data_IF_722878062287
#
_entry.id   IF_722878062287
#
_cell.length_a   1.000
_cell.length_b   1.000
_cell.length_c   1.000
_cell.angle_alpha   90.00
_cell.angle_beta   90.00
_cell.angle_gamma   90.00
#
_symmetry.space_group_name_H-M   'P 1'
#
loop_
_entity.id
_entity.type
_entity.pdbx_description
1 polymer ?
#
# COMPACT_ATOMS: atom_id res chain seq x y z
N UNK A 1 -8.08 10.77 -19.52
CA UNK A 1 -7.21 9.74 -19.23
C UNK A 1 -8.34 9.08 -18.46
N UNK A 2 -8.49 9.62 -16.92
CA UNK A 2 -9.12 8.86 -15.77
C UNK A 2 -10.19 8.38 -15.81
N UNK A 3 -11.05 9.01 -16.42
CA UNK A 3 -12.57 9.31 -17.14
C UNK A 3 -13.20 8.37 -18.00
N UNK A 4 -12.11 8.68 -18.80
CA UNK A 4 -12.20 8.35 -20.66
C UNK A 4 -11.10 7.38 -21.33
N UNK A 5 -10.54 6.40 -20.22
CA UNK A 5 -9.72 5.14 -20.63
C UNK A 5 -10.60 4.65 -21.22
N UNK A 6 -10.06 3.84 -22.65
CA UNK A 6 -10.42 2.48 -23.52
C UNK A 6 -10.33 1.45 -23.25
N UNK A 7 -9.29 1.21 -22.58
CA UNK A 7 -8.14 -0.21 -22.09
C UNK A 7 -8.83 -1.22 -23.33
N UNK A 8 -7.64 -0.75 -24.56
CA UNK A 8 -7.52 -1.59 -25.73
C UNK A 8 -6.80 -3.22 -25.34
N UNK A 9 -7.99 -4.31 -25.74
CA UNK A 9 -7.39 -5.58 -24.96
C UNK A 9 -5.69 -5.72 -25.94
N UNK A 10 -4.86 -5.61 -26.71
CA UNK A 10 -3.84 -5.28 -27.35
C UNK A 10 -2.89 -5.23 -25.91
N UNK A 11 -2.91 -3.90 -25.47
CA UNK A 11 -2.39 -2.96 -24.46
C UNK A 11 -2.94 -3.75 -22.95
N UNK A 12 -3.90 -4.34 -22.89
CA UNK A 12 -3.93 -5.02 -21.46
C UNK A 12 -2.92 -6.04 -20.95
N UNK A 13 -3.22 -6.83 -22.77
CA UNK A 13 -2.22 -7.76 -22.71
C UNK A 13 -0.78 -7.85 -22.50
N UNK A 14 -0.22 -6.80 -23.16
CA UNK A 14 1.47 -6.03 -22.96
C UNK A 14 1.35 -5.99 -21.27
N UNK A 15 0.58 -4.84 -20.77
CA UNK A 15 0.66 -4.25 -19.48
C UNK A 15 0.85 -5.83 -18.50
N UNK A 16 -0.45 -6.65 -18.83
CA UNK A 16 -0.49 -7.96 -17.72
C UNK A 16 1.22 -8.56 -17.95
N UNK A 17 1.61 -8.82 -19.19
CA UNK A 17 3.05 -9.45 -18.78
C UNK A 17 3.92 -8.61 -18.22
N UNK A 18 4.10 -7.21 -18.39
CA UNK A 18 5.13 -6.51 -17.54
C UNK A 18 4.58 -6.65 -16.17
N UNK A 19 3.60 -6.77 -15.41
CA UNK A 19 2.94 -6.57 -13.95
C UNK A 19 3.21 -8.25 -13.65
N UNK A 20 3.22 -9.12 -14.25
CA UNK A 20 3.41 -10.45 -14.04
C UNK A 20 5.10 -10.86 -13.83
N UNK A 21 5.97 -9.80 -14.49
CA UNK A 21 7.39 -9.92 -14.37
C UNK A 21 7.72 -8.97 -13.57
N UNK A 22 6.77 -8.10 -13.06
CA UNK A 22 6.92 -7.06 -11.48
C UNK A 22 6.83 -8.24 -10.51
N UNK A 23 5.41 -8.48 -10.43
CA UNK A 23 5.01 -9.95 -9.08
C UNK A 23 6.07 -10.67 -8.98
N UNK A 24 7.05 -11.37 -9.90
CA UNK A 24 7.91 -11.88 -9.99
C UNK A 24 9.11 -11.90 -9.27
N UNK A 25 9.46 -10.29 -9.89
CA UNK A 25 10.52 -9.58 -9.58
C UNK A 25 10.57 -9.09 -7.41
N UNK A 26 9.11 -8.71 -7.46
CA UNK A 26 9.02 -8.65 -5.78
C UNK A 26 9.00 -10.31 -5.17
N UNK A 27 8.37 -11.36 -5.70
CA UNK A 27 8.29 -12.50 -4.86
C UNK A 27 9.84 -12.89 -5.15
N UNK A 28 10.82 -12.73 -5.77
CA UNK A 28 11.74 -13.52 -5.70
C UNK A 28 13.15 -12.41 -5.44
N UNK A 29 12.91 -11.19 -4.29
CA UNK A 29 13.29 -10.16 -3.13
C UNK A 29 13.36 -10.11 -2.19
N UNK A 30 13.79 -11.04 -0.94
CA UNK A 30 13.17 -11.13 0.19
C UNK A 30 13.15 -10.23 1.04
N UNK A 31 13.67 -9.19 0.61
CA UNK A 31 13.29 -7.60 1.57
C UNK A 31 11.98 -7.42 0.81
N UNK A 32 11.74 -7.05 -0.28
CA UNK A 32 10.20 -6.57 -0.60
C UNK A 32 9.33 -7.51 -0.52
N UNK A 33 9.27 -8.77 -0.16
CA UNK A 33 8.92 -9.98 -0.36
C UNK A 33 8.37 -10.51 1.45
N UNK A 34 8.86 -9.42 2.14
CA UNK A 34 8.42 -9.96 3.69
C UNK A 34 7.74 -8.50 3.79
N UNK A 35 7.36 -7.77 3.03
CA UNK A 35 6.56 -7.02 3.56
C UNK A 35 4.61 -7.69 2.96
N UNK A 36 4.83 -8.27 2.51
CA UNK A 36 3.65 -8.93 1.66
C UNK A 36 2.93 -9.99 3.20
N UNK A 37 4.46 -10.80 3.48
CA UNK A 37 4.32 -11.40 4.57
C UNK A 37 3.43 -10.74 5.97
N UNK A 38 4.15 -9.69 6.28
CA UNK A 38 3.82 -9.17 7.21
C UNK A 38 2.01 -8.33 6.81
N UNK A 39 2.25 -7.99 5.96
CA UNK A 39 0.39 -8.02 5.71
C UNK A 39 -0.27 -8.61 5.58
N UNK A 40 -0.49 -9.95 5.19
CA UNK A 40 -1.18 -11.03 5.41
C UNK A 40 -0.93 -11.43 6.88
N UNK A 41 0.12 -11.64 7.61
CA UNK A 41 -0.10 -11.58 8.92
C UNK A 41 -0.61 -10.85 9.64
N UNK A 42 -0.76 -9.88 9.61
CA UNK A 42 -1.23 -8.55 10.11
C UNK A 42 -2.81 -8.62 9.82
N UNK A 43 -3.29 -8.76 8.68
CA UNK A 43 -4.53 -8.15 8.64
C UNK A 43 -5.73 -9.90 7.62
N UNK A 44 -4.85 -10.78 7.88
CA UNK A 44 -5.33 -11.90 7.33
C UNK A 44 -6.08 -11.61 6.21
N UNK A 45 -7.69 -12.50 5.77
CA UNK A 45 -8.55 -12.03 5.04
C UNK A 45 -9.23 -10.63 4.56
N UNK A 46 -8.71 -9.77 5.65
CA UNK A 46 -9.17 -8.38 5.44
C UNK A 46 -8.75 -7.70 4.09
N UNK A 47 -8.96 -7.33 2.97
CA UNK A 47 -8.39 -6.58 1.76
C UNK A 47 -7.09 -6.03 1.75
N UNK A 48 -6.59 -5.33 3.34
CA UNK A 48 -5.37 -4.57 3.43
C UNK A 48 -4.04 -5.70 3.42
N UNK A 49 -4.28 -7.09 3.86
CA UNK A 49 -3.82 -8.05 3.70
C UNK A 49 -3.34 -8.82 2.46
N UNK A 50 -3.80 -8.26 1.28
CA UNK A 50 -3.35 -8.42 -0.07
C UNK A 50 -2.52 -8.24 -0.60
N UNK A 51 -1.34 -8.51 -1.39
CA UNK A 51 -0.51 -8.07 -2.10
C UNK A 51 -1.06 -6.74 -3.16
N UNK A 52 -0.36 -5.42 -2.94
CA UNK A 52 -1.35 -4.63 -3.65
C UNK A 52 -1.04 -4.90 -5.27
N UNK A 53 0.25 -5.56 -5.90
CA UNK A 53 0.19 -6.03 -6.98
C UNK A 53 -0.65 -7.14 -7.56
N UNK A 54 -1.46 -8.05 -6.49
CA UNK A 54 -2.08 -8.89 -6.44
C UNK A 54 -1.48 -10.64 -6.98
N UNK A 55 -1.46 -11.42 -7.29
CA UNK A 55 -1.06 -12.35 -8.08
C UNK A 55 -1.12 -12.64 -9.23
N UNK A 56 0.07 -13.70 -9.97
CA UNK A 56 -0.56 -14.35 -11.44
C UNK A 56 -1.94 -14.67 -12.05
N UNK A 57 -2.47 -14.82 -10.80
CA UNK A 57 -3.77 -15.79 -11.20
C UNK A 57 -4.58 -14.63 -11.44
N UNK A 58 -4.54 -13.20 -10.48
CA UNK A 58 -5.50 -12.44 -10.24
C UNK A 58 -5.28 -11.21 -11.32
N UNK A 59 -4.29 -11.06 -11.80
CA UNK A 59 -4.00 -10.58 -13.16
C UNK A 59 -4.36 -11.24 -14.22
N UNK A 60 -4.39 -12.37 -14.31
CA UNK A 60 -4.61 -12.99 -15.94
C UNK A 60 -6.10 -13.23 -16.06
N UNK A 61 -7.29 -12.79 -14.88
CA UNK A 61 -8.69 -12.85 -14.75
C UNK A 61 -8.80 -11.44 -15.50
N UNK A 62 -8.46 -10.54 -15.37
CA UNK A 62 -8.44 -8.75 -15.48
C UNK A 62 -8.65 -8.50 -17.16
N UNK A 63 -9.70 -8.41 -17.43
CA UNK A 63 -10.07 -7.92 -19.08
C UNK A 63 -10.53 -6.16 -19.26
N UNK A 64 -10.48 -6.02 -20.46
CA UNK A 64 -11.62 -4.31 -20.62
C UNK A 64 -12.52 -4.26 -19.70
N UNK A 65 -13.60 -5.93 -19.69
CA UNK A 65 -14.70 -5.42 -19.30
C UNK A 65 -14.71 -4.88 -17.57
N UNK A 66 -13.55 -5.68 -17.10
CA UNK A 66 -13.83 -5.92 -15.57
C UNK A 66 -12.86 -4.65 -15.10
N UNK A 67 -12.27 -3.93 -16.02
CA UNK A 67 -11.45 -2.76 -15.82
C UNK A 67 -12.07 -1.60 -16.07
N UNK A 68 -12.87 -1.42 -17.31
CA UNK A 68 -13.95 -0.62 -17.36
C UNK A 68 -15.41 -0.65 -16.14
N UNK A 69 -15.65 -1.27 -15.84
CA UNK A 69 -16.36 -1.79 -14.88
C UNK A 69 -15.85 -1.06 -13.23
N UNK A 70 -14.23 -1.52 -12.79
CA UNK A 70 -14.07 -1.19 -11.67
C UNK A 70 -13.81 0.50 -11.95
N UNK A 71 -13.38 1.11 -13.09
CA UNK A 71 -12.91 2.71 -13.37
C UNK A 71 -14.45 3.27 -12.93
N UNK A 72 -15.60 2.74 -13.45
CA UNK A 72 -16.83 3.40 -13.30
C UNK A 72 -17.86 3.46 -12.19
N UNK A 73 -17.14 2.39 -11.18
CA UNK A 73 -17.29 2.22 -9.95
C UNK A 73 -16.29 3.04 -8.84
N UNK A 74 -14.81 3.23 -9.37
CA UNK A 74 -14.47 3.69 -8.36
C UNK A 74 -13.97 5.23 -8.80
N UNK A 75 -13.82 5.96 -9.60
CA UNK A 75 -12.90 7.13 -10.44
C UNK A 75 -14.47 7.77 -11.24
N UNK A 76 -15.42 7.53 -10.59
CA UNK A 76 -16.65 8.10 -10.89
C UNK A 76 -17.08 8.86 -9.26
N UNK A 77 -16.50 8.88 -8.71
CA UNK A 77 -16.85 10.36 -6.97
C UNK A 77 -16.59 11.09 -7.05
N UNK A 78 -17.52 11.57 -5.98
CA UNK A 78 -17.48 12.81 -5.56
C UNK A 78 -16.66 13.27 -4.56
N UNK A 79 -15.42 12.80 -4.63
CA UNK A 79 -14.44 12.88 -3.17
C UNK A 79 -13.28 12.89 -3.92
N UNK A 80 -13.68 13.01 -5.67
CA UNK A 80 -12.18 13.51 -6.46
C UNK A 80 -11.61 14.85 -5.84
N UNK A 81 -10.22 14.93 -6.31
CA UNK A 81 -9.60 16.17 -5.27
C UNK A 81 -8.43 16.71 -6.89
N UNK A 82 -8.83 17.69 -7.48
CA UNK A 82 -7.87 18.51 -8.92
C UNK A 82 -6.95 19.35 -7.89
N UNK A 83 -5.55 18.74 -7.73
CA UNK A 83 -4.38 19.79 -7.31
C UNK A 83 -3.87 20.04 -8.95
N UNK A 84 -3.59 21.28 -8.57
CA UNK A 84 -2.68 22.27 -10.31
C UNK A 84 -1.68 22.97 -9.32
N UNK A 85 -0.81 23.23 -9.94
CA UNK A 85 0.33 24.46 -9.22
C UNK A 85 1.10 24.57 -10.66
N UNK A 86 1.23 26.30 -10.85
CA UNK A 86 1.71 27.12 -11.82
C UNK A 86 1.03 27.96 -11.79
N UNK A 87 1.61 28.95 -12.96
CA UNK A 87 1.44 30.52 -13.05
C UNK A 87 0.23 30.65 -14.03
N UNK A 88 -1.33 30.07 -13.45
CA UNK A 88 -2.59 29.99 -13.83
C UNK A 88 -3.35 30.65 -12.84
N UNK A 89 -4.31 31.18 -12.97
CA UNK A 89 -5.95 31.40 -12.11
C UNK A 89 -6.69 30.44 -11.89
N UNK A 90 -7.49 30.19 -10.84
CA UNK A 90 -7.85 29.20 -10.75
C UNK A 90 -9.13 28.94 -11.84
N UNK A 91 -9.72 30.07 -12.29
CA UNK A 91 -10.92 29.91 -13.29
C UNK A 91 -10.14 29.38 -14.98
N UNK A 92 -9.03 29.93 -14.88
CA UNK A 92 -8.26 29.08 -16.53
C UNK A 92 -8.10 27.75 -16.32
N UNK A 93 -7.89 27.57 -14.63
CA UNK A 93 -7.94 25.80 -14.64
C UNK A 93 -9.34 25.03 -14.92
N UNK A 94 -10.07 25.72 -14.19
CA UNK A 94 -11.76 25.16 -14.14
C UNK A 94 -11.92 24.89 -15.80
N UNK A 95 -11.40 26.26 -16.28
CA UNK A 95 -12.41 26.38 -17.71
C UNK A 95 -11.57 25.06 -18.86
N UNK A 96 -10.62 24.95 -18.11
CA UNK A 96 -9.36 23.85 -19.18
C UNK A 96 -10.16 22.19 -19.08
N UNK A 97 -10.32 22.07 -17.49
CA UNK A 97 -10.90 20.79 -16.97
C UNK A 97 -12.51 20.52 -17.19
N UNK A 98 -13.26 21.68 -17.05
CA UNK A 98 -14.74 21.51 -17.46
C UNK A 98 -15.22 21.00 -18.23
N UNK A 99 -14.63 20.14 -19.47
CA UNK A 99 -15.27 19.40 -20.55
C UNK A 99 -14.78 18.44 -20.50
N UNK A 100 -13.80 18.10 -19.98
CA UNK A 100 -13.25 16.76 -19.12
C UNK A 100 -14.16 16.05 -18.37
N UNK A 101 -14.58 16.51 -17.20
CA UNK A 101 -15.59 15.90 -16.28
C UNK A 101 -16.27 15.32 -16.02
N UNK A 102 -17.02 14.23 -15.81
CA UNK A 102 -18.06 13.18 -15.78
C UNK A 102 -19.65 14.19 -15.29
N UNK A 103 -20.70 14.16 -16.22
CA UNK A 103 -21.48 14.96 -16.10
C UNK A 103 -22.14 14.60 -14.65
N UNK A 104 -22.04 13.45 -13.93
CA UNK A 104 -22.45 12.83 -12.65
C UNK A 104 -21.40 11.85 -12.00
N UNK A 105 -21.25 12.45 -10.76
CA UNK A 105 -20.85 11.70 -9.73
C UNK A 105 -21.45 10.85 -8.53
N UNK A 106 -20.73 9.95 -8.19
CA UNK A 106 -21.49 8.77 -7.10
C UNK A 106 -20.99 9.17 -5.83
N UNK A 107 -21.14 8.40 -4.71
CA UNK A 107 -20.99 8.88 -3.57
C UNK A 107 -19.75 7.50 -3.36
N UNK A 108 -18.82 7.87 -2.47
CA UNK A 108 -17.66 6.35 -1.98
C UNK A 108 -18.68 5.53 -1.60
N UNK A 109 -18.10 4.37 -2.19
CA UNK A 109 -18.48 2.91 -1.29
C UNK A 109 -17.82 3.30 0.24
N UNK A 110 -18.39 2.70 0.78
CA UNK A 110 -17.71 2.55 2.54
C UNK A 110 -16.95 1.82 2.31
N UNK A 111 -15.82 2.06 3.76
CA UNK A 111 -14.94 1.74 3.52
C UNK A 111 -15.27 0.16 4.51
N UNK A 112 -14.47 -1.23 4.20
CA UNK A 112 -14.48 -2.48 4.73
C UNK A 112 -13.74 -1.97 6.51
N UNK A 113 -14.41 -2.36 7.92
CA UNK A 113 -14.05 -1.89 8.48
C UNK A 113 -13.12 -2.80 9.02
N UNK A 114 -12.00 -2.74 9.79
CA UNK A 114 -11.37 -3.38 10.77
C UNK A 114 -11.64 -3.73 11.73
N UNK A 115 -11.67 -5.13 12.23
CA UNK A 115 -11.76 -5.10 13.69
C UNK A 115 -10.71 -5.53 14.75
N UNK A 116 -9.79 -4.69 14.92
CA UNK A 116 -8.68 -5.08 15.56
C UNK A 116 -8.48 -5.80 17.29
N UNK A 117 -10.16 -6.42 17.55
CA UNK A 117 -10.02 -6.82 19.25
C UNK A 117 -10.67 -8.58 18.66
N UNK A 118 -10.16 -8.60 17.38
CA UNK A 118 -10.40 -10.20 16.43
C UNK A 118 -9.26 -10.69 15.57
N UNK A 119 -8.16 -9.84 15.96
CA UNK A 119 -7.16 -9.96 14.96
C UNK A 119 -5.95 -10.67 16.49
N UNK A 120 -5.70 -11.99 16.03
CA UNK A 120 -5.32 -13.23 16.55
C UNK A 120 -3.17 -12.88 16.06
N UNK A 121 -2.62 -13.61 16.86
CA UNK A 121 -0.97 -13.21 16.96
C UNK A 121 -1.05 -14.57 15.70
N UNK A 122 0.01 -13.89 14.83
CA UNK A 122 0.08 -14.97 13.63
C UNK A 122 2.10 -14.86 13.50
N UNK A 123 1.79 -16.03 13.06
CA UNK A 123 3.83 -16.26 12.53
C UNK A 123 3.59 -16.46 11.12
N UNK A 124 4.13 -16.10 9.99
CA UNK A 124 4.41 -16.77 8.67
C UNK A 124 5.66 -16.18 8.21
N UNK A 125 5.81 -17.64 7.79
CA UNK A 125 7.56 -18.38 7.13
C UNK A 125 7.42 -18.64 5.64
N UNK A 126 8.62 -17.96 5.10
CA UNK A 126 8.58 -18.54 3.61
C UNK A 126 10.33 -19.26 3.67
N UNK A 127 10.39 -20.24 3.58
CA UNK A 127 11.71 -20.98 3.62
C UNK A 127 12.13 -21.00 1.97
N UNK A 128 13.18 -20.77 1.89
CA UNK A 128 13.81 -20.05 0.50
C UNK A 128 15.70 -20.39 1.04
N UNK A 129 16.31 -20.74 -0.31
CA UNK A 129 17.72 -20.75 -0.42
C UNK A 129 18.23 -18.99 -0.72
N UNK A 130 18.61 -18.52 0.95
CA UNK A 130 18.66 -16.64 0.73
C UNK A 130 19.98 -17.15 1.67
N UNK A 131 20.90 -15.62 1.23
CA UNK A 131 22.16 -15.41 1.70
C UNK A 131 21.97 -14.63 3.42
N UNK A 132 20.44 -14.42 3.13
CA UNK A 132 20.30 -13.51 4.59
C UNK A 132 18.96 -13.53 4.84
N UNK A 133 18.56 -13.72 6.38
CA UNK A 133 17.46 -13.87 6.90
C UNK A 133 16.83 -12.61 6.96
N UNK A 134 15.44 -12.95 6.39
CA UNK A 134 14.66 -11.25 6.64
C UNK A 134 13.89 -11.50 7.59
N UNK A 135 13.78 -10.54 8.72
CA UNK A 135 12.93 -11.01 10.12
C UNK A 135 11.84 -9.55 10.59
N UNK A 136 10.35 -9.35 10.40
CA UNK A 136 9.70 -8.39 10.53
C UNK A 136 9.16 -9.07 11.86
N UNK A 137 8.32 -7.75 12.72
CA UNK A 137 7.90 -7.77 13.61
C UNK A 137 6.66 -6.27 13.85
N UNK A 138 5.53 -6.93 13.44
CA UNK A 138 4.21 -5.90 12.97
C UNK A 138 3.57 -6.16 14.28
N UNK A 139 2.48 -4.78 14.71
CA UNK A 139 1.41 -4.59 15.84
C UNK A 139 0.43 -4.29 14.87
N UNK A 140 -0.67 -4.36 15.54
CA UNK A 140 -1.80 -3.04 15.00
C UNK A 140 -1.70 -1.60 15.71
N UNK A 141 -1.79 -0.82 14.84
CA UNK A 141 -1.45 0.71 15.50
C UNK A 141 -2.83 1.23 15.28
N UNK A 142 -2.90 2.66 15.66
CA UNK A 142 -4.24 3.25 15.87
C UNK A 142 -4.48 3.71 14.11
N UNK A 143 -5.79 4.31 13.83
CA UNK A 143 -6.12 4.98 12.56
C UNK A 143 -5.45 6.65 12.49
N UNK A 144 -5.16 7.17 11.60
CA UNK A 144 -4.70 8.58 11.49
C UNK A 144 -5.51 9.50 12.42
N UNK A 145 -6.51 9.67 12.48
CA UNK A 145 -7.57 9.87 13.07
C UNK A 145 -7.50 10.09 14.92
N UNK A 146 -6.23 9.34 15.19
CA UNK A 146 -6.28 9.06 16.33
C UNK A 146 -5.27 10.21 17.29
N UNK A 147 -5.24 10.44 18.31
CA UNK A 147 -4.28 11.11 18.75
C UNK A 147 -3.19 10.38 19.55
N UNK A 148 -3.04 9.53 19.53
CA UNK A 148 -1.88 8.64 20.02
C UNK A 148 -1.20 8.87 18.73
N UNK A 149 -1.69 8.75 17.72
CA UNK A 149 -0.53 8.67 15.91
C UNK A 149 0.76 9.28 16.83
N UNK A 150 0.58 10.51 17.07
CA UNK A 150 2.13 11.46 17.29
C UNK A 150 3.22 10.86 18.12
N UNK A 151 2.70 9.94 19.28
CA UNK A 151 3.28 9.56 20.10
C UNK A 151 3.91 8.26 19.52
N UNK A 152 3.07 7.61 18.94
CA UNK A 152 3.87 6.22 18.51
C UNK A 152 4.52 6.64 16.95
N UNK A 153 4.09 7.36 16.46
CA UNK A 153 5.89 8.73 15.48
C UNK A 153 6.55 8.18 15.82
N UNK A 154 6.60 9.24 17.12
CA UNK A 154 7.73 9.60 17.97
C UNK A 154 8.36 7.80 18.46
N UNK A 155 7.71 7.44 19.13
CA UNK A 155 7.83 5.56 19.67
C UNK A 155 8.86 5.22 18.31
N UNK A 156 8.52 4.65 17.37
CA UNK A 156 8.69 4.70 16.21
C UNK A 156 10.56 5.68 15.64
N UNK A 157 10.71 6.30 15.48
CA UNK A 157 11.45 7.72 15.65
C UNK A 157 12.64 7.45 16.52
N UNK A 158 12.30 6.77 17.54
CA UNK A 158 13.48 6.89 18.93
C UNK A 158 13.71 5.44 18.42
N UNK A 159 12.95 4.24 17.64
CA UNK A 159 13.10 2.97 17.77
C UNK A 159 13.95 2.51 16.73
N UNK A 160 13.59 3.41 15.63
CA UNK A 160 14.50 2.45 14.51
C UNK A 160 14.45 3.50 12.98
N UNK A 161 14.13 4.53 13.43
CA UNK A 161 14.42 5.65 11.89
C UNK A 161 15.36 6.52 11.33
N UNK A 162 16.29 6.14 12.26
CA UNK A 162 17.63 6.86 12.23
C UNK A 162 18.65 6.16 12.62
N UNK A 163 20.18 6.08 12.32
CA UNK A 163 21.59 5.97 12.64
C UNK A 163 21.88 6.08 14.36
N UNK A 164 20.88 7.11 14.74
CA UNK A 164 21.08 7.06 16.12
C UNK A 164 19.47 6.58 17.01
N UNK A 165 18.96 5.58 16.67
CA UNK A 165 17.96 5.01 17.31
C UNK A 165 18.37 3.64 17.80
N UNK A 166 18.03 3.47 18.71
CA UNK A 166 18.36 2.16 20.02
C UNK A 166 18.65 1.02 18.96
N UNK A 167 17.52 0.48 18.24
CA UNK A 167 18.04 -1.08 17.56
C UNK A 167 18.56 -0.74 16.68
N UNK A 168 19.12 0.69 16.17
CA UNK A 168 20.30 1.08 15.19
C UNK A 168 21.90 0.86 15.91
N UNK A 169 22.15 1.12 16.70
CA UNK A 169 22.95 1.22 18.11
C UNK A 169 23.07 -0.21 18.53
N UNK A 170 21.84 -0.57 19.48
CA UNK A 170 22.37 -2.06 19.61
C UNK A 170 22.28 -3.44 19.19
N UNK A 171 21.82 -3.44 17.81
CA UNK A 171 21.70 -4.62 17.19
C UNK A 171 22.57 -4.24 16.13
N UNK A 172 22.68 -3.47 15.42
CA UNK A 172 23.71 -2.79 14.11
C UNK A 172 25.14 -2.89 14.86
N UNK A 173 25.21 -1.77 15.56
CA UNK A 173 26.51 -1.07 15.93
C UNK A 173 27.18 -1.87 16.76
N UNK A 174 27.07 -2.24 18.26
CA UNK A 174 27.08 -2.91 18.91
C UNK A 174 27.30 -4.59 19.00
N UNK A 175 26.37 -4.86 18.71
CA UNK A 175 26.25 -6.91 18.29
C UNK A 175 26.33 -7.00 16.83
N UNK A 176 26.69 -6.33 15.79
CA UNK A 176 26.61 -6.65 14.82
C UNK A 176 25.82 -8.14 13.70
N UNK A 177 24.59 -8.28 14.26
CA UNK A 177 23.52 -8.78 14.25
C UNK A 177 23.03 -8.89 12.74
N UNK A 178 22.65 -7.31 12.11
CA UNK A 178 21.85 -7.10 11.12
C UNK A 178 23.08 -5.76 10.40
N UNK A 179 22.50 -6.20 9.04
CA UNK A 179 23.79 -4.92 8.43
C UNK A 179 22.02 -3.75 8.10
N UNK A 180 21.25 -4.13 8.35
CA UNK A 180 19.70 -3.10 8.09
C UNK A 180 18.82 -3.55 9.31
N UNK A 181 18.50 -2.46 9.97
CA UNK A 181 17.17 -2.87 10.84
C UNK A 181 16.24 -1.36 10.79
N UNK A 182 15.19 -0.99 11.01
CA UNK A 182 14.42 0.02 10.63
C UNK A 182 13.06 -0.48 11.52
N UNK A 183 12.15 0.96 11.60
CA UNK A 183 10.87 0.68 12.36
C UNK A 183 10.01 1.89 11.59
N UNK A 184 8.92 1.35 11.57
CA UNK A 184 7.94 2.26 10.54
C UNK A 184 6.73 2.28 10.90
N UNK A 185 6.10 3.18 10.48
CA UNK A 185 4.42 3.28 10.85
C UNK A 185 3.53 3.58 9.65
N UNK A 186 2.62 2.48 9.37
CA UNK A 186 1.46 3.00 8.45
C UNK A 186 0.05 3.68 9.15
N UNK A 187 -0.44 4.65 8.57
CA UNK A 187 -1.19 5.13 9.18
C UNK A 187 -2.74 4.46 8.19
N UNK A 188 -3.60 3.77 8.02
CA UNK A 188 -4.92 4.13 7.94
C UNK A 188 -6.39 4.99 8.62
N UNK A 189 -7.15 5.24 7.77
CA UNK A 189 -8.13 5.98 8.40
C UNK A 189 -8.49 5.34 9.42
N UNK A 190 -8.97 4.04 9.73
CA UNK A 190 -9.69 3.47 11.22
C UNK A 190 -8.09 2.49 11.75
N UNK A 191 -6.95 2.02 11.04
CA UNK A 191 -6.22 1.31 11.73
C UNK A 191 -5.20 1.69 11.29
N UNK A 192 -4.04 1.12 11.56
CA UNK A 192 -2.53 0.99 10.95
C UNK A 192 -1.51 0.34 11.20
N UNK A 193 -0.84 -0.14 10.85
CA UNK A 193 0.75 -1.16 11.69
C UNK A 193 1.79 -0.22 12.19
N UNK A 194 2.63 -0.55 13.01
CA UNK A 194 3.94 -0.10 13.52
C UNK A 194 4.57 -1.56 13.36
N UNK A 195 5.50 -1.41 12.51
CA UNK A 195 6.54 -2.36 12.20
C UNK A 195 8.09 -2.42 13.01
N UNK A 196 8.98 -3.39 12.71
CA UNK A 196 10.29 -3.32 12.97
C UNK A 196 11.12 -4.70 11.92
#
# INVERSE_FOLDING_TARGET
MVWHATFPESEIGLEREVIGEEITMYKESPADHIGDLVSSALWGDHPLGNSISGSLESIAEIDGEKLVAFRNLHHFRKDVVIAAAGPFTTDEILGMISPYLPAEFRDAAPALPFDRNNAEARTVTDERETDQLQLALAWHAPGRHSESRHALRMLSMMLGESASSRLFLELREERGLCYQISSDVTFFDETGAFEI
#
